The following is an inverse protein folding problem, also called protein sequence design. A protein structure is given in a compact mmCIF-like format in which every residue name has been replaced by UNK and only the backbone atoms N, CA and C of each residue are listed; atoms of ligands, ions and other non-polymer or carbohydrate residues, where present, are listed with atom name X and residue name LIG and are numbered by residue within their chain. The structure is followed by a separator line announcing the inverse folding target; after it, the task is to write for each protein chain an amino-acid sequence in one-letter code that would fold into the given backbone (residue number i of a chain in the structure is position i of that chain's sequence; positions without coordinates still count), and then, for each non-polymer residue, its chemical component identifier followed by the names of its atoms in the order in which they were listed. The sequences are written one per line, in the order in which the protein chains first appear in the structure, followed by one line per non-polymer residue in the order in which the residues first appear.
data_IF_325337865857
#
_entry.id   IF_325337865857
#
_cell.length_a   1.000
_cell.length_b   1.000
_cell.length_c   1.000
_cell.angle_alpha   90.00
_cell.angle_beta   90.00
_cell.angle_gamma   90.00
#
_symmetry.space_group_name_H-M   'P 1'
#
loop_
_entity.id
_entity.type
_entity.pdbx_description
1 polymer ?
#
# COMPACT_ATOMS: atom_id res chain seq x y z
N UNK A 1 12.62 -19.89 -18.43
CA UNK A 1 13.32 -19.31 -16.92
C UNK A 1 12.39 -19.28 -15.54
N UNK A 2 12.22 -19.48 -14.41
CA UNK A 2 11.17 -19.65 -13.63
C UNK A 2 10.69 -17.66 -12.75
N UNK A 3 10.70 -17.04 -13.30
CA UNK A 3 10.69 -15.43 -13.44
C UNK A 3 9.41 -15.48 -12.88
N UNK A 4 9.67 -14.65 -11.45
CA UNK A 4 8.47 -14.52 -10.36
C UNK A 4 7.80 -13.35 -11.07
N UNK A 5 6.80 -13.61 -10.67
CA UNK A 5 5.56 -12.71 -11.13
C UNK A 5 5.25 -11.57 -10.00
N UNK A 6 4.75 -10.43 -10.27
CA UNK A 6 3.95 -9.29 -9.48
C UNK A 6 2.66 -8.79 -9.98
N UNK A 7 2.11 -8.67 -8.95
CA UNK A 7 0.35 -8.45 -9.06
C UNK A 7 0.77 -6.45 -10.08
N UNK A 8 0.19 -6.04 -10.37
CA UNK A 8 -0.02 -5.05 -10.87
C UNK A 8 -1.21 -4.22 -11.10
N UNK A 9 -1.81 -3.20 -10.69
CA UNK A 9 -2.83 -2.42 -11.06
C UNK A 9 -3.13 -1.68 -11.93
N UNK A 10 -2.13 -2.09 -13.11
CA UNK A 10 -2.01 -1.15 -14.48
C UNK A 10 -1.06 -0.66 -14.85
N UNK A 11 -0.44 -0.37 -15.85
CA UNK A 11 0.90 0.19 -16.74
C UNK A 11 0.61 1.56 -16.87
N UNK A 12 -0.08 2.29 -15.75
CA UNK A 12 0.25 3.79 -15.85
C UNK A 12 1.80 4.43 -15.31
N UNK A 13 2.14 5.43 -15.88
CA UNK A 13 4.05 5.78 -15.39
C UNK A 13 3.88 5.78 -13.98
N UNK A 14 3.14 6.03 -13.12
CA UNK A 14 3.10 6.40 -11.50
C UNK A 14 3.06 4.61 -11.33
N UNK A 15 2.27 3.50 -11.93
CA UNK A 15 2.02 2.65 -11.43
C UNK A 15 3.62 1.69 -11.31
N UNK A 16 4.16 2.11 -12.65
CA UNK A 16 5.74 1.23 -12.81
C UNK A 16 6.73 1.81 -12.43
N UNK A 17 6.55 3.25 -12.11
CA UNK A 17 7.57 4.45 -11.11
C UNK A 17 7.37 3.53 -9.66
N UNK A 18 6.26 3.53 -9.14
CA UNK A 18 5.90 2.58 -7.81
C UNK A 18 7.06 0.78 -7.67
N UNK A 19 5.98 0.54 -9.04
CA UNK A 19 6.47 -1.23 -8.84
C UNK A 19 8.46 -0.95 -9.34
N UNK A 20 9.12 -0.16 -9.76
CA UNK A 20 10.62 0.31 -10.04
C UNK A 20 10.90 0.35 -8.37
N UNK A 21 10.42 1.68 -7.73
CA UNK A 21 11.02 2.17 -6.84
C UNK A 21 10.95 0.67 -5.34
N UNK A 22 10.22 0.38 -5.29
CA UNK A 22 9.84 -0.78 -4.43
C UNK A 22 10.76 -2.24 -4.75
N UNK A 23 10.78 -2.32 -6.44
CA UNK A 23 12.13 -3.27 -6.91
C UNK A 23 13.70 -2.85 -5.96
N UNK A 24 13.63 -1.40 -6.70
CA UNK A 24 14.93 -0.93 -5.89
C UNK A 24 15.23 -1.21 -4.66
N UNK A 25 13.94 -0.78 -3.40
CA UNK A 25 14.14 -1.18 -1.81
C UNK A 25 14.43 -2.45 -1.84
N UNK A 26 13.91 -3.10 -2.47
CA UNK A 26 14.20 -4.94 -2.46
C UNK A 26 15.10 -5.50 -2.58
N UNK A 27 15.71 -5.16 -3.55
CA UNK A 27 17.12 -5.20 -4.20
C UNK A 27 18.47 -4.86 -3.30
N UNK A 28 17.81 -3.92 -1.81
CA UNK A 28 19.04 -2.83 -1.44
C UNK A 28 19.84 -2.06 -2.13
N UNK A 29 19.18 -1.59 -3.38
CA UNK A 29 20.00 -1.03 -4.06
C UNK A 29 20.43 0.77 -4.30
N UNK A 30 21.56 1.50 -4.25
CA UNK A 30 21.60 2.69 -4.08
C UNK A 30 21.19 3.61 -4.74
N UNK A 31 20.12 4.67 -4.51
CA UNK A 31 19.30 5.44 -5.50
C UNK A 31 19.91 6.48 -6.40
N UNK A 32 21.89 6.83 -5.13
CA UNK A 32 22.11 8.10 -5.58
C UNK A 32 23.57 8.19 -6.66
N UNK A 33 24.20 6.50 -6.44
CA UNK A 33 25.25 6.42 -7.65
C UNK A 33 24.90 5.66 -8.75
N UNK A 34 23.94 5.28 -8.85
CA UNK A 34 23.76 4.41 -9.92
C UNK A 34 22.42 5.13 -11.21
N UNK A 35 22.43 4.75 -11.83
CA UNK A 35 21.72 4.89 -13.22
C UNK A 35 20.77 3.81 -13.32
N UNK A 36 19.31 3.96 -13.07
CA UNK A 36 18.32 2.46 -13.66
C UNK A 36 17.70 2.69 -14.23
N UNK A 37 17.59 1.49 -15.62
CA UNK A 37 16.57 1.81 -16.68
C UNK A 37 16.05 0.92 -15.98
N UNK A 38 14.62 0.73 -16.91
CA UNK A 38 13.70 -0.33 -16.85
C UNK A 38 13.22 -0.33 -18.08
N UNK A 39 12.75 -1.33 -18.58
CA UNK A 39 12.34 -1.73 -19.63
C UNK A 39 11.43 -2.57 -19.75
N UNK A 40 9.98 -2.15 -20.41
CA UNK A 40 8.91 -2.82 -20.35
C UNK A 40 8.86 -3.64 -21.67
N UNK A 41 8.61 -4.85 -21.88
CA UNK A 41 8.47 -5.28 -23.32
C UNK A 41 7.90 -6.43 -23.23
N UNK A 42 6.97 -7.26 -24.33
CA UNK A 42 5.72 -7.98 -24.39
C UNK A 42 6.45 -9.42 -24.65
N UNK A 43 7.06 -11.12 -23.91
CA UNK A 43 7.28 -12.16 -24.67
C UNK A 43 6.46 -13.13 -24.53
N UNK A 44 5.96 -13.70 -25.98
CA UNK A 44 4.77 -14.81 -25.67
C UNK A 44 3.38 -14.00 -24.97
N UNK A 45 2.74 -14.18 -24.44
CA UNK A 45 1.86 -13.74 -23.24
C UNK A 45 2.26 -13.05 -21.79
N UNK A 46 3.57 -13.10 -21.36
CA UNK A 46 3.82 -11.69 -20.83
C UNK A 46 4.50 -11.01 -20.91
N UNK A 47 3.81 -10.39 -20.46
CA UNK A 47 4.33 -8.50 -19.82
C UNK A 47 5.76 -8.70 -19.02
N UNK A 48 6.33 -8.56 -19.43
CA UNK A 48 8.12 -8.29 -18.58
C UNK A 48 8.98 -6.73 -17.94
N UNK A 49 9.05 -6.88 -16.81
CA UNK A 49 9.84 -5.37 -16.49
C UNK A 49 11.50 -5.83 -16.04
N UNK A 50 12.33 -5.37 -17.04
CA UNK A 50 13.65 -5.65 -16.66
C UNK A 50 14.09 -4.27 -16.21
N UNK A 51 14.66 -4.51 -14.99
CA UNK A 51 15.59 -3.53 -14.12
C UNK A 51 16.97 -3.58 -14.62
N UNK A 52 17.52 -2.63 -14.94
CA UNK A 52 18.87 -2.82 -15.79
C UNK A 52 19.80 -1.84 -14.96
N UNK A 53 20.93 -2.01 -14.83
CA UNK A 53 22.00 -0.95 -14.92
C UNK A 53 23.58 -0.99 -15.86
N UNK A 54 24.15 -0.17 -16.12
CA UNK A 54 25.19 -0.08 -17.19
C UNK A 54 24.94 -1.21 -18.30
N UNK A 55 23.81 -1.25 -19.26
CA UNK A 55 23.35 -2.28 -20.00
C UNK A 55 22.99 -3.84 -19.42
N UNK A 56 23.45 -3.95 -18.11
CA UNK A 56 23.20 -5.22 -17.85
C UNK A 56 21.39 -5.51 -16.87
N UNK A 57 21.00 -6.08 -17.22
CA UNK A 57 19.72 -6.62 -16.41
C UNK A 57 19.97 -7.07 -15.50
N UNK A 58 19.41 -6.53 -13.89
CA UNK A 58 19.74 -7.00 -12.80
C UNK A 58 18.58 -7.60 -12.19
N UNK A 59 17.44 -7.58 -12.75
CA UNK A 59 16.27 -8.52 -12.76
C UNK A 59 15.24 -8.19 -13.71
N UNK A 60 14.55 -9.41 -13.95
CA UNK A 60 13.59 -9.54 -15.14
C UNK A 60 11.79 -10.09 -13.87
N UNK A 61 11.31 -9.26 -14.37
CA UNK A 61 9.64 -9.67 -13.32
C UNK A 61 8.87 -10.48 -14.63
N UNK A 62 8.09 -10.90 -14.01
CA UNK A 62 6.86 -10.60 -14.87
C UNK A 62 5.48 -10.31 -14.45
N UNK A 63 4.94 -8.99 -15.14
CA UNK A 63 3.98 -8.35 -14.78
C UNK A 63 2.34 -9.26 -15.00
N UNK A 64 1.44 -9.40 -13.90
CA UNK A 64 0.40 -9.85 -13.54
C UNK A 64 -0.71 -8.85 -13.52
N UNK A 65 -1.03 -8.59 -14.72
CA UNK A 65 -2.12 -7.11 -14.67
C UNK A 65 -2.85 -7.58 -13.83
N UNK A 66 -3.82 -6.86 -12.75
CA UNK A 66 -5.23 -6.84 -12.15
C UNK A 66 -6.23 -5.70 -12.96
N UNK A 67 -7.49 -6.44 -13.90
CA UNK A 67 -8.79 -5.90 -13.84
C UNK A 67 -8.94 -4.30 -13.15
N UNK A 68 -7.86 -3.58 -13.65
CA UNK A 68 -8.99 -2.45 -12.49
C UNK A 68 -8.08 -2.44 -11.16
N UNK A 69 -8.06 -1.20 -11.01
CA UNK A 69 -7.12 -0.87 -9.06
C UNK A 69 -8.34 -2.11 -8.25
N UNK A 70 -7.27 -2.63 -7.15
CA UNK A 70 -8.17 -3.02 -5.95
C UNK A 70 -8.61 -1.49 -5.16
N UNK A 71 -10.15 -1.25 -5.26
CA UNK A 71 -10.72 -0.49 -4.78
C UNK A 71 -11.09 -0.78 -3.25
N UNK A 72 -10.85 0.16 -2.18
CA UNK A 72 -11.31 0.22 -0.70
C UNK A 72 -12.73 0.61 -0.93
N UNK A 73 -13.97 -0.28 -0.25
CA UNK A 73 -15.15 0.89 -0.22
C UNK A 73 -15.80 0.62 1.18
N UNK A 74 -16.51 1.30 1.51
CA UNK A 74 -16.87 1.63 3.15
C UNK A 74 -17.28 0.25 3.49
N UNK A 75 -17.45 -0.86 2.91
CA UNK A 75 -17.61 -2.51 3.49
C UNK A 75 -16.25 -3.10 4.16
N UNK A 76 -15.30 -2.59 3.13
CA UNK A 76 -13.71 -2.60 3.37
C UNK A 76 -13.29 -2.39 4.36
N UNK A 77 -13.58 -1.01 4.57
CA UNK A 77 -13.41 0.19 5.73
C UNK A 77 -13.68 -0.45 7.30
N UNK A 78 -14.95 -0.74 7.03
CA UNK A 78 -15.83 -1.89 8.25
C UNK A 78 -14.76 -2.65 8.74
N UNK A 79 -15.37 -3.94 7.76
CA UNK A 79 -13.97 -5.04 8.05
C UNK A 79 -12.33 -5.09 8.57
N UNK A 80 -11.92 -3.64 7.92
CA UNK A 80 -10.69 -2.90 8.54
C UNK A 80 -10.66 -2.98 9.37
N UNK A 81 -11.26 -1.79 10.06
CA UNK A 81 -11.74 -1.10 11.03
C UNK A 81 -12.25 -2.36 12.29
N UNK A 82 -13.14 -3.41 12.26
CA UNK A 82 -13.16 -4.34 13.06
C UNK A 82 -11.61 -5.28 13.33
N UNK A 83 -10.68 -5.48 12.49
CA UNK A 83 -9.40 -6.23 12.55
C UNK A 83 -7.96 -4.64 13.46
N UNK A 84 -8.55 -4.00 13.49
CA UNK A 84 -7.69 -2.76 13.59
C UNK A 84 -7.87 -2.74 15.49
N UNK A 85 -9.32 -2.61 15.53
CA UNK A 85 -9.96 -2.51 17.08
C UNK A 85 -9.38 -3.87 18.08
N UNK A 86 -9.00 -5.40 16.86
CA UNK A 86 -8.54 -6.01 17.77
C UNK A 86 -6.98 -6.31 18.15
N UNK A 87 -6.36 -4.95 17.65
CA UNK A 87 -4.41 -4.73 17.74
C UNK A 87 -5.01 -4.38 19.37
N UNK A 88 -6.15 -3.68 20.37
CA UNK A 88 -5.79 -3.36 21.86
C UNK A 88 -7.64 -4.05 22.27
N UNK A 89 -7.05 -4.40 23.40
CA UNK A 89 -8.06 -4.70 24.04
C UNK A 89 -9.03 -3.73 24.70
N UNK A 90 -10.31 -2.97 24.15
CA UNK A 90 -11.06 -2.39 24.62
C UNK A 90 -12.21 -2.49 24.56
N UNK A 91 -13.04 -2.35 25.66
CA UNK A 91 -14.57 -2.38 25.97
C UNK A 91 -15.48 -1.21 25.03
N UNK A 92 -15.83 -1.12 23.77
CA UNK A 92 -16.22 0.42 23.12
C UNK A 92 -17.17 0.14 21.98
N UNK A 93 -17.43 1.38 21.51
CA UNK A 93 -18.53 0.72 20.88
C UNK A 93 -17.56 1.06 19.48
N UNK A 94 -17.86 0.39 18.67
CA UNK A 94 -17.34 -0.47 17.01
C UNK A 94 -18.24 0.07 15.93
N UNK A 95 -17.35 0.67 15.25
CA UNK A 95 -17.47 0.49 13.52
C UNK A 95 -16.91 2.11 13.09
N UNK A 96 -18.39 2.29 11.81
CA UNK A 96 -18.17 3.11 11.56
C UNK A 96 -19.01 4.65 12.04
N UNK A 97 -18.55 5.59 12.35
CA UNK A 97 -19.63 6.83 13.14
C UNK A 97 -19.62 7.21 11.63
N UNK A 98 -19.36 8.19 11.00
CA UNK A 98 -20.02 8.86 9.58
C UNK A 98 -19.34 8.07 8.63
N UNK A 99 -20.27 7.03 8.09
CA UNK A 99 -20.22 6.34 6.88
C UNK A 99 -20.83 7.67 5.31
N UNK A 100 -20.99 8.46 5.49
CA UNK A 100 -21.00 9.66 4.01
C UNK A 100 -19.57 9.90 3.86
N UNK A 101 -19.88 10.46 5.41
CA UNK A 101 -18.15 11.01 5.46
C UNK A 101 -16.62 10.09 5.17
N UNK A 102 -16.89 8.63 5.19
CA UNK A 102 -15.79 7.78 5.04
C UNK A 102 -15.94 7.73 3.42
N UNK A 103 -17.30 7.50 3.17
CA UNK A 103 -17.61 6.93 0.99
C UNK A 103 -16.89 8.56 0.53
N UNK A 104 -17.14 9.96 0.97
CA UNK A 104 -16.60 11.17 0.61
C UNK A 104 -14.79 10.69 0.60
N UNK A 105 -14.37 10.24 1.32
CA UNK A 105 -13.16 10.30 1.76
C UNK A 105 -12.97 9.41 0.17
N UNK A 106 -12.64 8.09 0.41
CA UNK A 106 -13.15 7.02 -0.60
C UNK A 106 -12.91 7.60 -1.73
N UNK A 107 -13.87 8.16 -2.19
CA UNK A 107 -14.59 8.86 -3.14
C UNK A 107 -12.74 9.70 -4.22
N UNK A 108 -12.86 10.74 -3.16
CA UNK A 108 -11.94 11.88 -3.47
C UNK A 108 -10.49 11.08 -3.36
N UNK A 109 -10.35 10.17 -2.54
CA UNK A 109 -8.87 9.00 -3.50
C UNK A 109 -9.21 8.59 -4.72
N UNK A 110 -10.21 7.90 -5.39
CA UNK A 110 -10.29 7.21 -5.98
C UNK A 110 -10.92 7.94 -7.28
N UNK A 111 -11.49 9.28 -7.56
CA UNK A 111 -11.82 10.17 -8.44
C UNK A 111 -11.14 10.27 -9.17
N UNK A 112 -10.72 10.68 -10.42
CA UNK A 112 -9.98 11.33 -11.53
C UNK A 112 -10.53 12.30 -12.56
N UNK A 113 -9.90 13.38 -13.18
CA UNK A 113 -10.38 14.23 -13.95
C UNK A 113 -9.66 14.20 -14.83
N UNK A 114 -10.41 14.06 -16.43
CA UNK A 114 -10.35 13.89 -17.84
C UNK A 114 -8.93 12.76 -17.73
N UNK A 115 -8.93 11.90 -17.31
CA UNK A 115 -8.46 10.52 -17.21
C UNK A 115 -7.13 10.69 -16.28
N UNK A 116 -6.79 12.04 -15.94
CA UNK A 116 -5.83 12.13 -14.54
C UNK A 116 -6.22 11.77 -13.14
N UNK A 117 -5.93 10.92 -12.68
CA UNK A 117 -5.88 10.32 -11.25
C UNK A 117 -5.45 11.34 -9.74
N UNK A 118 -6.38 11.78 -9.41
CA UNK A 118 -6.07 12.35 -8.17
C UNK A 118 -4.84 12.16 -7.26
N UNK A 119 -4.69 10.75 -7.26
CA UNK A 119 -3.74 10.16 -6.56
C UNK A 119 -3.25 9.31 -7.63
N UNK A 120 -2.31 9.69 -7.91
CA UNK A 120 -1.77 8.34 -9.11
C UNK A 120 -1.15 7.85 -8.72
N UNK A 121 -0.86 6.62 -9.23
CA UNK A 121 -0.21 5.27 -8.64
C UNK A 121 -0.54 4.64 -7.32
N UNK A 122 -0.13 3.35 -6.78
CA UNK A 122 -0.39 2.70 -5.55
C UNK A 122 -0.15 3.06 -4.41
N UNK A 123 1.23 3.76 -4.70
CA UNK A 123 1.87 4.43 -3.11
C UNK A 123 1.17 5.85 -2.74
N UNK A 124 0.53 6.98 -3.57
CA UNK A 124 0.07 7.77 -3.17
C UNK A 124 -1.45 7.55 -2.86
N UNK A 125 -2.50 6.55 -3.75
CA UNK A 125 -3.08 6.34 -3.17
C UNK A 125 -3.42 5.62 -1.54
N UNK A 126 -2.58 4.64 -1.24
CA UNK A 126 -1.99 4.43 -0.17
C UNK A 126 -1.87 5.24 1.09
N UNK A 127 -1.15 6.33 0.58
CA UNK A 127 -0.25 7.41 1.48
C UNK A 127 -1.97 8.44 1.85
N UNK A 128 -2.64 8.54 0.76
CA UNK A 128 -4.25 9.31 0.76
C UNK A 128 -4.88 8.59 1.58
N UNK A 129 -5.30 6.78 1.87
CA UNK A 129 -5.92 6.45 2.79
C UNK A 129 -5.67 7.11 4.26
N UNK A 130 -4.56 6.31 4.31
CA UNK A 130 -3.58 6.58 5.73
C UNK A 130 -3.90 7.60 6.31
N UNK A 131 -3.53 8.75 5.62
CA UNK A 131 -3.58 10.50 5.53
C UNK A 131 -4.66 10.72 5.99
N UNK A 132 -5.58 11.13 5.06
CA UNK A 132 -7.29 11.42 5.29
C UNK A 132 -7.80 10.82 6.39
N UNK A 133 -7.91 9.20 6.38
CA UNK A 133 -8.35 8.49 7.42
C UNK A 133 -7.69 9.18 9.13
N UNK A 134 -6.70 9.30 9.46
CA UNK A 134 -6.09 9.35 10.54
C UNK A 134 -6.40 10.96 10.75
N UNK A 135 -6.72 11.56 9.64
CA UNK A 135 -7.47 13.20 10.12
C UNK A 135 -8.78 13.35 9.72
N UNK A 136 -9.28 12.64 9.84
CA UNK A 136 -11.00 12.45 9.92
C UNK A 136 -11.91 12.36 10.60
N UNK A 137 -11.43 11.53 11.58
CA UNK A 137 -12.42 10.46 13.10
C UNK A 137 -13.58 9.80 12.84
N UNK A 138 -13.87 9.46 11.56
CA UNK A 138 -14.41 8.62 10.93
C UNK A 138 -15.27 7.28 11.30
N UNK A 139 -14.68 7.15 12.74
CA UNK A 139 -14.71 5.87 13.00
C UNK A 139 -15.28 5.92 14.92
N UNK A 140 -15.90 5.23 15.42
CA UNK A 140 -15.88 5.04 16.56
C UNK A 140 -14.85 5.30 17.91
N UNK A 141 -13.96 3.90 17.56
CA UNK A 141 -12.84 4.24 17.73
C UNK A 141 -11.65 3.49 16.77
N UNK A 142 -10.31 3.26 16.97
CA UNK A 142 -9.56 3.05 16.42
C UNK A 142 -9.22 4.16 15.21
N UNK A 143 -9.21 5.06 14.67
CA UNK A 143 -9.17 5.72 13.95
C UNK A 143 -8.15 6.07 12.93
N UNK A 144 -6.85 5.74 14.21
CA UNK A 144 -5.48 5.72 13.89
C UNK A 144 -5.52 3.93 13.42
N UNK A 145 -5.63 3.49 13.79
CA UNK A 145 -5.06 1.98 13.42
C UNK A 145 -5.82 1.57 12.43
N UNK A 146 -7.27 1.90 12.35
CA UNK A 146 -7.65 1.74 10.98
C UNK A 146 -7.37 2.28 9.75
N UNK A 147 -6.40 3.88 9.65
CA UNK A 147 -5.88 4.36 8.97
C UNK A 147 -5.04 3.81 8.47
N UNK A 148 -4.46 3.48 9.29
CA UNK A 148 -2.78 2.72 9.26
C UNK A 148 -3.43 0.96 8.22
N UNK A 149 -3.93 0.47 8.90
CA UNK A 149 -4.52 -0.41 8.29
C UNK A 149 -4.96 -0.42 7.26
N UNK A 150 -5.93 1.11 6.79
CA UNK A 150 -6.19 0.68 5.25
C UNK A 150 -4.88 1.24 3.84
N UNK A 151 -4.32 1.86 4.32
CA UNK A 151 -2.79 2.21 3.53
C UNK A 151 -1.92 0.73 3.36
N UNK A 152 -1.86 -0.01 4.17
CA UNK A 152 -1.24 -1.20 4.21
C UNK A 152 -2.08 -1.94 3.45
N UNK A 153 -3.10 -2.38 3.76
CA UNK A 153 -3.81 -3.12 2.53
C UNK A 153 -4.16 -2.89 1.37
N UNK A 154 -4.46 -1.67 1.28
CA UNK A 154 -4.29 -1.07 -0.26
C UNK A 154 -3.01 -1.24 -1.04
N UNK A 155 -1.96 -0.95 -0.09
CA UNK A 155 -0.42 -1.61 -1.06
C UNK A 155 -0.15 -2.68 -1.07
N UNK A 156 -1.26 -4.50 -0.16
CA UNK A 156 -0.85 -5.52 0.08
C UNK A 156 -1.82 -5.82 -1.34
N UNK A 157 -3.31 -5.67 -1.48
CA UNK A 157 -4.13 -5.81 -2.46
C UNK A 157 -3.76 -5.47 -4.14
N UNK A 158 -3.01 -4.22 -3.86
CA UNK A 158 -2.45 -3.95 -5.37
C UNK A 158 -0.84 -4.72 -5.59
N UNK A 159 -0.25 -5.69 -5.05
CA UNK A 159 0.71 -6.47 -5.17
C UNK A 159 2.13 -5.79 -4.16
N UNK A 160 2.33 -4.78 -3.51
CA UNK A 160 3.25 -4.37 -2.83
C UNK A 160 3.25 -5.20 -1.15
N UNK A 161 4.38 -5.14 -0.74
CA UNK A 161 4.73 -5.61 0.41
C UNK A 161 5.31 -4.88 1.69
N UNK A 162 5.16 -4.94 2.97
CA UNK A 162 5.81 -3.71 3.71
C UNK A 162 7.04 -5.25 4.33
N UNK A 163 7.73 -4.71 4.09
CA UNK A 163 9.31 -5.79 4.69
C UNK A 163 9.49 -5.25 6.19
N UNK A 164 9.68 -6.50 6.87
CA UNK A 164 10.07 -5.56 8.37
C UNK A 164 9.17 -5.13 9.18
N UNK A 165 7.75 -5.05 9.53
CA UNK A 165 6.46 -4.54 10.04
C UNK A 165 6.70 -4.38 11.49
N UNK A 166 7.35 -3.22 11.90
CA UNK A 166 7.17 -3.10 13.42
C UNK A 166 5.96 -1.71 14.00
N UNK A 167 4.91 -2.57 14.73
CA UNK A 167 3.56 -2.13 14.73
C UNK A 167 3.81 -0.73 15.57
N UNK A 168 4.94 -0.63 16.40
CA UNK A 168 5.14 0.30 17.36
C UNK A 168 5.53 1.76 16.43
N UNK A 169 6.55 1.08 15.22
CA UNK A 169 6.71 2.67 14.59
C UNK A 169 5.64 2.86 13.77
N UNK A 170 5.14 2.27 13.11
CA UNK A 170 3.96 2.18 12.37
C UNK A 170 2.49 3.01 13.27
N UNK A 171 2.59 2.79 14.35
CA UNK A 171 1.57 3.63 15.00
C UNK A 171 2.14 4.87 15.39
N UNK A 172 3.28 4.80 16.06
CA UNK A 172 3.47 6.15 16.27
C UNK A 172 3.73 7.21 14.89
N UNK A 173 4.13 6.64 13.99
CA UNK A 173 4.13 7.73 12.83
C UNK A 173 2.58 7.84 12.52
N UNK A 174 1.52 7.46 12.82
CA UNK A 174 0.02 7.37 12.34
C UNK A 174 -0.14 8.32 13.63
N UNK A 175 0.05 8.13 14.39
CA UNK A 175 -0.22 9.67 15.69
C UNK A 175 0.54 10.76 15.27
N UNK A 176 1.66 11.09 15.01
CA UNK A 176 2.27 11.94 14.11
C UNK A 176 1.65 12.81 13.16
N UNK A 177 0.83 11.91 12.10
CA UNK A 177 -0.50 12.56 10.92
C UNK A 177 -1.61 12.64 11.78
N UNK A 178 -1.87 11.92 12.53
CA UNK A 178 -3.28 12.22 13.18
C UNK A 178 -3.13 13.69 13.86
N UNK A 179 -2.10 14.19 14.48
CA UNK A 179 -1.74 15.58 14.89
C UNK A 179 -1.45 16.39 13.86
N UNK A 180 -1.10 15.92 12.99
CA UNK A 180 -0.19 17.39 11.55
C UNK A 180 0.93 17.09 11.98
N UNK A 181 1.49 17.04 12.55
CA UNK A 181 3.33 17.05 12.72
C UNK A 181 4.00 16.04 11.65
N UNK A 182 3.16 15.41 10.68
CA UNK A 182 4.06 14.78 9.78
C UNK A 182 2.55 15.30 8.16
N UNK A 183 3.12 15.83 7.31
CA UNK A 183 2.83 16.32 6.06
C UNK A 183 2.35 15.06 5.38
N UNK A 184 1.52 15.09 4.34
CA UNK A 184 1.43 13.79 3.30
C UNK A 184 2.34 13.83 3.02
N UNK A 185 2.99 14.48 2.40
CA UNK A 185 4.48 14.72 1.19
C UNK A 185 6.02 13.74 2.18
N UNK A 186 5.75 13.74 3.40
CA UNK A 186 6.42 13.16 4.46
C UNK A 186 5.98 12.10 4.55
N UNK A 187 4.91 11.59 5.01
CA UNK A 187 3.45 10.40 4.96
C UNK A 187 4.16 9.53 3.38
N UNK A 188 4.46 10.31 2.22
CA UNK A 188 4.22 9.28 0.76
C UNK A 188 5.77 9.03 1.07
N UNK A 189 6.84 9.50 1.51
CA UNK A 189 8.23 9.47 1.13
C UNK A 189 8.48 8.67 2.33
N UNK A 190 7.78 8.08 3.46
CA UNK A 190 8.07 7.22 4.64
C UNK A 190 7.24 5.71 3.60
N UNK A 191 6.65 5.59 3.10
CA UNK A 191 6.16 4.58 3.02
C UNK A 191 6.69 3.89 1.40
N UNK A 192 6.68 5.22 0.66
CA UNK A 192 7.68 4.74 -0.61
C UNK A 192 9.35 4.50 -0.32
N UNK A 193 9.89 4.62 0.72
CA UNK A 193 11.05 4.19 1.31
C UNK A 193 11.07 2.62 2.26
N UNK A 194 9.64 2.16 3.00
CA UNK A 194 9.59 1.40 3.59
C UNK A 194 8.81 -0.06 2.30
N UNK A 195 8.35 0.31 1.19
CA UNK A 195 7.86 -0.77 0.51
C UNK A 195 8.10 -1.58 -0.12
N UNK A 196 7.85 -2.92 -0.16
CA UNK A 196 8.47 -3.80 -1.50
C UNK A 196 7.35 -4.36 -2.32
N UNK A 197 8.12 -5.26 -3.14
CA UNK A 197 7.26 -6.04 -3.59
C UNK A 197 6.70 -7.41 -3.24
N UNK A 198 5.93 -7.87 -3.71
CA UNK A 198 5.17 -9.20 -3.41
C UNK A 198 4.86 -10.40 -5.03
N UNK A 199 6.00 -10.59 -4.50
CA UNK A 199 6.32 -12.03 -5.34
C UNK A 199 5.37 -13.74 -5.39
N UNK A 200 5.18 -13.46 -6.15
CA UNK A 200 4.70 -14.57 -6.65
C UNK A 200 5.12 -15.92 -8.02
N UNK A 201 5.17 -17.00 -7.96
CA UNK A 201 5.32 -18.64 -8.68
C UNK A 201 5.08 -18.20 -10.11
N UNK A 202 4.26 -17.69 -10.21
CA UNK A 202 3.21 -17.38 -11.95
C UNK A 202 2.31 -16.54 -11.54
N UNK A 203 2.27 -15.62 -13.08
CA UNK A 203 1.07 -14.40 -13.08
C UNK A 203 -0.34 -14.67 -12.67
N UNK A 204 -1.04 -16.26 -12.67
CA UNK A 204 -1.66 -16.51 -11.84
C UNK A 204 -2.10 -16.16 -10.73
N UNK A 205 -1.04 -16.97 -10.23
CA UNK A 205 -1.27 -17.01 -8.16
C UNK A 205 -1.41 -15.52 -8.14
N UNK A 206 -0.51 -14.82 -8.54
CA UNK A 206 -0.51 -13.01 -8.71
C UNK A 206 -2.29 -12.59 -8.66
N UNK A 207 -2.88 -13.26 -9.39
CA UNK A 207 -3.89 -12.42 -9.77
C UNK A 207 -5.08 -13.08 -9.07
N UNK A 208 -4.95 -14.56 -8.75
CA UNK A 208 -5.65 -15.11 -8.11
C UNK A 208 -5.30 -15.00 -6.25
N UNK A 209 -4.52 -14.18 -5.94
CA UNK A 209 -4.06 -13.86 -4.50
C UNK A 209 -5.27 -12.71 -3.97
N UNK A 210 -6.31 -11.93 -4.87
CA UNK A 210 -7.13 -11.26 -4.81
C UNK A 210 -7.98 -11.18 -3.45
N UNK A 211 -7.76 -11.82 -2.64
CA UNK A 211 -8.93 -12.24 -1.87
C UNK A 211 -8.60 -12.60 -0.35
N UNK A 212 -7.16 -12.76 -0.49
CA UNK A 212 -6.59 -13.68 0.92
C UNK A 212 -6.72 -12.37 1.88
N UNK A 213 -7.57 -13.10 2.82
CA UNK A 213 -8.03 -12.05 4.09
C UNK A 213 -6.42 -11.67 4.88
N UNK A 214 -6.05 -10.06 4.21
CA UNK A 214 -4.99 -9.54 5.02
C UNK A 214 -5.02 -9.33 5.99
N UNK A 215 -4.89 -10.55 6.93
CA UNK A 215 -4.44 -10.17 8.57
C UNK A 215 -3.34 -9.74 8.82
N UNK A 216 -2.46 -8.89 8.35
CA UNK A 216 -1.70 -8.16 9.42
C UNK A 216 -1.42 -8.05 10.39
N UNK A 217 -0.57 -9.45 10.83
CA UNK A 217 -0.16 -9.44 12.11
C UNK A 217 0.77 -9.05 12.61
N UNK A 218 0.99 -8.01 13.34
CA UNK A 218 1.76 -7.00 14.60
C UNK A 218 1.14 -6.51 15.55
N UNK A 219 2.10 -6.79 16.38
CA UNK A 219 1.43 -5.94 17.62
C UNK A 219 2.00 -4.26 17.58
N UNK A 220 0.84 -3.96 18.35
CA UNK A 220 1.24 -2.30 19.00
C UNK A 220 1.60 -2.60 20.45
N UNK A 221 2.12 -2.67 21.29
CA UNK A 221 2.52 -2.23 22.51
C UNK A 221 1.75 -1.31 23.49
N UNK A 222 1.20 -1.77 23.94
CA UNK A 222 0.05 -0.61 24.47
C UNK A 222 0.64 0.40 24.90
N UNK A 223 0.62 1.75 24.88
CA UNK A 223 1.71 2.74 25.23
C UNK A 223 0.89 3.07 26.56
N UNK A 224 -0.43 3.08 26.79
CA UNK A 224 -0.96 3.21 27.89
C UNK A 224 -1.37 2.42 29.65
N UNK A 225 -0.62 1.26 28.93
CA UNK A 225 -0.08 0.32 29.90
C UNK A 225 1.06 -0.11 29.93
N UNK A 226 1.48 0.96 30.92
CA UNK A 226 2.96 0.83 32.09
C UNK A 226 2.14 -0.39 33.10
N UNK A 227 3.54 -1.35 33.20
CA UNK A 227 3.07 -2.38 34.07
C UNK A 227 3.17 -1.73 35.39
#
# INVERSE_FOLDING_TARGET
MNTKAVKVAGLSNDTILDISMALINDMGLNKTDNKYLIKLHKDSDQILLDLLSDGNTLKTLSLAIASGPLILNTEAMKVINAQAEKMFREDTIYGIKDSTGADRIIGSIQNSYDGNDFFPGVIKKATAYWFKFATSQMFFNGNKRTALMSGLYFLAVNGFSWPNINGNELYSITVAVANKDISQSELESYIRGKTGLQYFSTPKQALDNSTATLKFHFTIDNPNINP
#
